data_IF_967755388963
#
_entry.id   IF_967755388963
#
_cell.length_a   1.000
_cell.length_b   1.000
_cell.length_c   1.000
_cell.angle_alpha   90.00
_cell.angle_beta   90.00
_cell.angle_gamma   90.00
#
_symmetry.space_group_name_H-M   'P 1'
#
loop_
_entity.id
_entity.type
_entity.pdbx_description
1 polymer ?
#
# COMPACT_ATOMS: atom_id res chain seq x y z
N UNK A 1 -15.44 -24.14 17.16
CA UNK A 1 -14.23 -23.06 17.60
C UNK A 1 -13.06 -24.06 18.08
N UNK A 2 -12.11 -24.03 17.47
CA UNK A 2 -10.91 -24.82 18.06
C UNK A 2 -10.71 -23.66 19.00
N UNK A 3 -10.07 -23.90 20.76
CA UNK A 3 -9.81 -23.32 21.17
C UNK A 3 -7.74 -22.74 21.08
N UNK A 4 -7.83 -21.52 20.41
CA UNK A 4 -6.65 -20.78 20.04
C UNK A 4 -5.62 -21.07 21.51
N UNK A 5 -5.76 -21.21 22.49
CA UNK A 5 -4.94 -21.68 23.88
C UNK A 5 -4.64 -23.37 23.48
N UNK A 6 -5.47 -23.87 23.22
CA UNK A 6 -5.18 -25.43 22.93
C UNK A 6 -3.92 -25.84 21.30
N UNK A 7 -4.09 -24.83 20.96
CA UNK A 7 -3.91 -24.94 19.58
C UNK A 7 -2.16 -24.48 20.26
N UNK A 8 -1.95 -23.22 21.07
CA UNK A 8 -0.49 -22.47 21.31
C UNK A 8 -0.18 -23.49 22.21
N UNK A 9 -0.62 -24.56 22.60
CA UNK A 9 -0.06 -25.53 24.04
C UNK A 9 0.41 -26.51 23.09
N UNK A 10 0.44 -27.06 22.02
CA UNK A 10 0.52 -28.20 20.93
C UNK A 10 1.71 -27.87 20.29
N UNK A 11 2.16 -26.66 20.30
CA UNK A 11 3.47 -25.82 19.37
C UNK A 11 5.00 -26.60 20.17
N UNK A 12 6.05 -27.44 19.67
CA UNK A 12 6.76 -27.55 19.95
C UNK A 12 7.85 -26.11 20.38
N UNK A 13 9.07 -26.06 20.70
CA UNK A 13 9.80 -25.72 21.34
C UNK A 13 10.26 -24.63 19.92
N UNK A 14 10.95 -25.33 18.88
CA UNK A 14 11.04 -24.38 17.59
C UNK A 14 9.92 -23.64 17.09
N UNK A 15 8.69 -24.44 17.29
CA UNK A 15 7.50 -23.49 16.30
C UNK A 15 7.35 -22.26 17.58
N UNK A 16 7.90 -22.78 18.68
CA UNK A 16 7.49 -21.53 20.01
C UNK A 16 8.29 -20.27 19.85
N UNK A 17 9.26 -20.54 19.14
CA UNK A 17 10.19 -19.99 19.18
C UNK A 17 10.11 -18.90 17.37
N UNK A 18 9.71 -19.73 16.51
CA UNK A 18 9.27 -19.09 15.55
C UNK A 18 8.33 -17.97 15.97
N UNK A 19 7.24 -18.77 16.13
CA UNK A 19 6.07 -17.44 16.56
C UNK A 19 6.56 -16.50 17.51
N UNK A 20 6.81 -16.74 18.80
CA UNK A 20 7.77 -15.48 19.72
C UNK A 20 8.63 -14.12 18.64
N UNK A 21 9.65 -14.95 17.67
CA UNK A 21 10.07 -14.31 16.75
C UNK A 21 9.38 -13.43 15.82
N UNK A 22 8.33 -14.27 15.34
CA UNK A 22 7.34 -13.45 14.39
C UNK A 22 6.57 -12.41 15.02
N UNK A 23 5.97 -12.55 16.38
CA UNK A 23 5.12 -11.61 17.40
C UNK A 23 6.30 -10.62 18.17
N UNK A 24 7.76 -10.42 18.28
CA UNK A 24 8.40 -9.84 18.47
C UNK A 24 8.87 -8.70 17.51
N UNK A 25 8.83 -9.41 16.42
CA UNK A 25 9.59 -8.52 15.47
C UNK A 25 8.64 -8.28 13.89
N UNK A 26 7.48 -8.79 14.23
CA UNK A 26 6.54 -8.66 13.01
C UNK A 26 5.55 -7.57 12.74
N UNK A 27 5.17 -7.10 12.35
CA UNK A 27 4.60 -5.89 12.01
C UNK A 27 2.43 -5.94 12.85
N UNK A 28 2.51 -7.25 13.01
CA UNK A 28 1.26 -7.27 13.93
C UNK A 28 0.97 -6.47 15.34
N UNK A 29 2.09 -6.87 16.12
CA UNK A 29 1.57 -5.86 17.29
C UNK A 29 2.47 -4.41 17.40
N UNK A 30 2.69 -3.63 15.80
CA UNK A 30 3.39 -2.51 16.24
C UNK A 30 2.23 -1.64 14.96
N UNK A 31 1.83 -2.09 13.83
CA UNK A 31 0.81 -1.09 12.81
C UNK A 31 -0.37 -0.75 13.85
N UNK A 32 -0.97 0.02 13.60
CA UNK A 32 -1.89 0.57 14.40
C UNK A 32 -2.85 -0.68 12.93
N UNK A 33 -4.28 -0.70 13.65
CA UNK A 33 -5.16 -1.33 13.36
C UNK A 33 -5.16 -1.37 11.90
N UNK A 34 -5.50 -0.09 11.12
CA UNK A 34 -5.77 0.30 10.04
C UNK A 34 -4.27 0.21 9.05
N UNK A 35 -3.16 -0.07 9.68
CA UNK A 35 -1.77 -0.83 8.83
C UNK A 35 -1.99 -2.03 8.80
N UNK A 36 -2.74 -2.94 9.13
CA UNK A 36 -2.69 -4.21 9.22
C UNK A 36 -3.53 -4.65 8.02
N UNK A 37 -3.10 -5.66 7.43
CA UNK A 37 -3.00 -6.87 6.27
C UNK A 37 -5.03 -6.93 6.66
N UNK A 38 -5.75 -6.58 5.83
CA UNK A 38 -7.29 -7.08 6.21
C UNK A 38 -7.83 -8.09 6.16
N UNK A 39 -8.64 -8.74 6.91
CA UNK A 39 -9.55 -10.01 6.37
C UNK A 39 -10.18 -10.20 5.08
N UNK A 40 -10.54 -11.30 4.65
CA UNK A 40 -11.33 -11.49 3.85
C UNK A 40 -10.40 -11.62 1.85
N UNK A 41 -11.27 -11.70 1.28
CA UNK A 41 -11.08 -11.97 -0.01
C UNK A 41 -10.73 -11.02 -1.38
N UNK A 42 -10.21 -9.98 -0.69
CA UNK A 42 -9.85 -9.10 -1.40
C UNK A 42 -8.31 -9.34 -3.27
N UNK A 43 -8.23 -9.07 -3.59
CA UNK A 43 -7.32 -9.03 -4.75
C UNK A 43 -6.31 -7.88 -4.38
N UNK A 44 -7.10 -6.68 -3.94
CA UNK A 44 -5.99 -4.97 -4.32
C UNK A 44 -6.67 -4.39 -3.10
N UNK A 45 -5.20 -4.30 -2.16
CA UNK A 45 -5.73 -3.74 -0.68
C UNK A 45 -5.22 -1.88 -1.21
N UNK A 46 -6.23 -1.05 -1.33
CA UNK A 46 -5.89 0.39 -1.47
C UNK A 46 -5.70 0.86 -0.26
N UNK A 47 -4.23 1.84 0.13
CA UNK A 47 -4.47 2.55 1.08
C UNK A 47 -4.17 4.01 0.65
N UNK A 48 -5.45 4.63 0.67
CA UNK A 48 -5.42 5.87 0.26
C UNK A 48 -5.89 7.12 1.24
N UNK A 49 -4.45 7.26 1.46
CA UNK A 49 -4.32 8.14 3.11
C UNK A 49 -3.34 9.32 2.47
N UNK A 50 -3.08 10.27 3.71
CA UNK A 50 -2.56 11.82 3.61
C UNK A 50 -1.15 11.10 4.07
N UNK A 51 -0.55 12.21 3.89
CA UNK A 51 1.27 12.28 3.60
C UNK A 51 1.20 12.29 5.28
N UNK A 52 2.86 11.30 5.32
CA UNK A 52 2.98 10.95 6.99
C UNK A 52 2.61 9.77 7.82
N UNK A 53 1.42 9.41 7.25
CA UNK A 53 0.45 8.35 7.29
C UNK A 53 1.14 7.06 7.73
N UNK A 54 2.63 6.96 6.99
CA UNK A 54 3.22 5.66 7.46
C UNK A 54 2.48 4.18 6.15
N UNK A 55 2.14 5.15 4.69
CA UNK A 55 2.19 4.18 3.86
C UNK A 55 3.49 3.38 3.28
N UNK A 56 4.67 3.92 3.10
CA UNK A 56 5.84 3.78 2.49
C UNK A 56 6.03 2.32 3.72
N UNK A 57 5.78 2.46 4.85
CA UNK A 57 6.05 1.67 6.09
C UNK A 57 5.01 0.39 5.64
N UNK A 58 3.78 0.19 5.80
CA UNK A 58 2.82 -0.57 5.51
C UNK A 58 3.17 -1.36 4.16
N UNK A 59 3.69 -0.42 3.10
CA UNK A 59 4.16 -1.37 1.85
C UNK A 59 4.60 -2.39 2.36
N UNK A 60 6.09 -1.92 2.63
CA UNK A 60 6.99 -2.78 3.52
C UNK A 60 6.87 -3.59 4.38
N UNK A 61 6.47 -3.84 5.05
CA UNK A 61 6.12 -4.98 5.89
C UNK A 61 5.17 -5.81 5.77
N UNK A 62 3.88 -5.22 4.88
CA UNK A 62 2.95 -6.00 4.18
C UNK A 62 3.76 -7.37 3.26
N UNK A 63 4.65 -6.43 2.56
CA UNK A 63 5.19 -6.96 1.21
C UNK A 63 6.57 -7.94 1.48
N UNK A 64 7.43 -7.38 2.73
CA UNK A 64 8.31 -8.49 3.34
C UNK A 64 7.59 -9.74 4.41
N UNK A 65 6.17 -9.53 4.79
CA UNK A 65 5.43 -10.38 5.87
C UNK A 65 5.41 -11.58 4.59
N UNK A 66 4.83 -11.06 3.62
CA UNK A 66 4.25 -11.88 2.47
C UNK A 66 5.44 -12.99 1.83
N UNK A 67 6.51 -12.18 1.61
CA UNK A 67 7.72 -12.83 0.82
C UNK A 67 8.99 -13.68 1.60
N UNK A 68 8.55 -13.40 3.00
CA UNK A 68 8.51 -14.78 4.20
C UNK A 68 8.02 -15.39 4.57
N UNK A 69 6.46 -15.73 4.82
CA UNK A 69 5.36 -16.59 4.64
C UNK A 69 5.31 -17.39 3.87
N UNK A 70 5.38 -16.81 2.42
CA UNK A 70 5.18 -17.56 1.39
C UNK A 70 6.27 -17.36 -0.07
N UNK A 71 7.03 -18.57 0.65
CA UNK A 71 8.09 -17.90 -0.71
C UNK A 71 7.82 -18.21 -2.08
N UNK A 72 8.60 -17.12 -3.27
CA UNK A 72 8.06 -16.55 -4.46
C UNK A 72 8.20 -15.65 -5.05
N UNK A 73 8.32 -15.35 -6.25
CA UNK A 73 8.44 -14.23 -6.97
C UNK A 73 7.51 -12.88 -6.49
N UNK A 74 8.25 -11.48 -6.00
CA UNK A 74 7.08 -10.59 -5.39
C UNK A 74 7.32 -9.30 -6.15
N UNK A 75 6.95 -8.31 -6.75
CA UNK A 75 7.16 -7.31 -7.25
C UNK A 75 6.84 -5.71 -6.07
N UNK A 76 7.58 -5.01 -6.31
CA UNK A 76 7.39 -3.42 -5.63
C UNK A 76 8.04 -2.66 -7.24
N UNK A 77 6.66 -1.69 -7.17
CA UNK A 77 6.69 -0.59 -8.55
C UNK A 77 6.22 0.19 -7.93
N UNK A 78 7.18 1.26 -8.14
CA UNK A 78 6.92 2.88 -8.04
C UNK A 78 7.18 3.76 -9.49
N UNK A 79 6.36 5.02 -9.08
CA UNK A 79 6.63 5.67 -10.14
C UNK A 79 7.84 5.95 -10.93
N UNK A 80 9.48 5.73 -10.51
CA UNK A 80 10.31 5.81 -11.59
C UNK A 80 10.71 4.82 -10.54
N UNK A 81 12.21 4.12 -10.88
CA UNK A 81 12.78 3.41 -10.48
C UNK A 81 13.73 4.49 -9.39
N UNK A 82 14.12 5.56 -9.32
CA UNK A 82 14.59 6.21 -8.57
C UNK A 82 13.99 6.28 -7.13
N UNK A 83 12.53 6.63 -7.49
CA UNK A 83 11.75 6.74 -6.21
C UNK A 83 11.59 4.63 -5.44
N UNK A 84 10.90 4.03 -6.55
CA UNK A 84 11.24 2.12 -6.09
C UNK A 84 12.49 1.91 -4.99
N UNK A 85 14.09 2.49 -5.80
CA UNK A 85 15.25 1.98 -5.21
C UNK A 85 15.20 2.78 -3.80
N UNK A 86 15.16 4.44 -3.61
CA UNK A 86 15.68 5.32 -2.68
C UNK A 86 14.84 5.22 -1.67
N UNK A 87 13.24 5.21 -2.09
CA UNK A 87 12.31 5.16 -1.08
C UNK A 87 11.00 3.97 -0.44
N UNK A 88 11.22 2.89 -1.49
CA UNK A 88 10.65 1.61 -1.60
C UNK A 88 11.68 0.30 -1.11
N UNK A 89 12.77 0.60 -1.57
CA UNK A 89 13.71 -0.29 -1.17
C UNK A 89 14.51 0.15 0.30
N UNK A 90 15.63 1.15 0.01
CA UNK A 90 16.51 1.52 0.62
C UNK A 90 16.12 2.80 1.70
N UNK A 91 15.02 3.34 1.80
CA UNK A 91 14.58 4.07 2.50
C UNK A 91 14.19 3.41 3.89
N UNK A 92 14.33 4.78 5.01
CA UNK A 92 13.95 4.21 6.31
C UNK A 92 13.09 3.55 6.94
N UNK A 93 11.42 3.45 5.93
CA UNK A 93 10.67 2.60 6.05
C UNK A 93 10.83 1.74 5.05
N UNK A 94 11.77 1.59 4.03
CA UNK A 94 11.84 0.34 2.90
C UNK A 94 11.72 -0.89 3.40
N UNK A 95 12.41 -1.15 2.56
CA UNK A 95 12.33 -3.15 2.33
C UNK A 95 13.58 -3.57 3.00
N UNK A 96 14.27 -2.63 2.79
CA UNK A 96 15.85 -3.45 3.56
C UNK A 96 15.72 -3.31 5.08
N UNK A 97 15.07 -1.89 5.31
CA UNK A 97 15.01 -1.58 6.82
C UNK A 97 14.48 -2.26 7.85
N UNK A 98 13.22 -3.54 7.17
CA UNK A 98 12.33 -4.18 7.29
C UNK A 98 12.81 -5.24 7.76
N UNK A 99 13.72 -5.92 6.28
CA UNK A 99 14.46 -7.19 6.54
C UNK A 99 15.44 -7.27 7.60
N UNK A 100 16.34 -6.16 7.67
CA UNK A 100 17.17 -5.90 9.06
C UNK A 100 16.43 -6.28 10.38
N UNK A 101 15.55 -5.56 10.15
CA UNK A 101 14.84 -5.50 11.94
C UNK A 101 14.43 -6.97 12.02
N UNK A 102 13.94 -7.47 11.32
CA UNK A 102 13.40 -9.00 11.72
C UNK A 102 14.84 -10.32 11.21
N UNK A 103 15.80 -9.62 11.32
CA UNK A 103 16.93 -10.15 11.12
C UNK A 103 16.80 -11.31 9.69
N UNK A 104 16.31 -10.94 8.55
CA UNK A 104 16.00 -11.71 7.79
C UNK A 104 17.36 -11.82 6.66
N UNK A 105 18.15 -13.07 6.34
CA UNK A 105 19.21 -12.50 5.20
C UNK A 105 18.55 -12.48 4.13
N UNK A 106 19.09 -11.63 3.14
CA UNK A 106 18.75 -10.88 2.02
C UNK A 106 20.17 -10.00 1.71
N UNK A 107 19.94 -10.50 0.11
CA UNK A 107 21.04 -9.79 -0.79
C UNK A 107 20.24 -8.91 -1.91
N UNK A 108 20.84 -7.49 -1.51
CA UNK A 108 20.25 -6.42 -2.72
C UNK A 108 21.01 -6.30 -3.62
N UNK A 109 20.74 -6.73 -5.18
CA UNK A 109 21.50 -6.31 -6.45
C UNK A 109 20.87 -5.08 -6.93
N UNK A 110 21.14 -4.12 -6.75
CA UNK A 110 20.67 -2.77 -7.43
C UNK A 110 20.85 -2.72 -8.85
N UNK A 111 21.86 -3.16 -9.94
CA UNK A 111 21.54 -3.46 -10.69
C UNK A 111 21.16 -3.89 -12.01
N UNK A 112 20.60 -5.26 -10.84
CA UNK A 112 19.36 -6.01 -11.29
C UNK A 112 17.81 -5.49 -10.68
N UNK A 113 17.86 -4.67 -9.92
CA UNK A 113 16.68 -4.68 -9.31
C UNK A 113 16.27 -5.55 -8.58
N UNK A 114 16.59 -6.31 -7.89
CA UNK A 114 16.13 -7.58 -7.16
C UNK A 114 16.91 -7.60 -5.75
N UNK A 115 15.75 -8.23 -4.86
CA UNK A 115 16.09 -8.70 -3.38
C UNK A 115 16.02 -9.93 -3.36
N UNK A 116 16.78 -10.74 -3.16
CA UNK A 116 17.12 -12.18 -2.82
C UNK A 116 17.08 -12.34 -1.28
N UNK A 117 16.12 -13.24 -1.04
CA UNK A 117 15.78 -13.80 0.40
C UNK A 117 16.62 -15.28 0.48
N UNK A 118 16.71 -15.95 2.10
CA UNK A 118 17.24 -17.17 2.03
C UNK A 118 16.75 -17.99 1.87
N UNK A 119 14.71 -17.62 2.10
CA UNK A 119 14.07 -18.79 1.73
C UNK A 119 13.84 -19.10 0.77
N UNK A 120 14.09 -18.23 -0.59
CA UNK A 120 14.42 -18.45 -2.02
C UNK A 120 13.04 -17.28 -2.57
N UNK A 121 12.93 -16.42 -2.17
CA UNK A 121 11.87 -15.30 -2.03
C UNK A 121 12.60 -14.18 -2.78
N UNK A 122 11.81 -14.04 -4.28
CA UNK A 122 12.77 -12.55 -4.73
C UNK A 122 11.44 -11.19 -4.45
N UNK A 123 12.28 -10.25 -4.77
CA UNK A 123 11.41 -8.96 -4.52
C UNK A 123 12.25 -8.35 -6.31
N UNK A 124 11.34 -8.39 -6.97
CA UNK A 124 11.90 -7.39 -8.23
C UNK A 124 11.48 -6.24 -7.76
N UNK A 125 12.52 -5.30 -8.39
CA UNK A 125 12.13 -3.56 -8.01
C UNK A 125 12.02 -3.54 -8.86
N UNK A 126 11.34 -2.34 -9.92
CA UNK A 126 11.14 -1.60 -11.10
C UNK A 126 10.04 -0.81 -10.94
N UNK A 127 9.97 0.67 -12.35
CA UNK A 127 9.11 1.06 -12.28
C UNK A 127 7.86 1.30 -13.11
N UNK A 128 6.92 2.22 -12.79
CA UNK A 128 5.61 2.17 -13.86
C UNK A 128 6.00 2.77 -15.26
N UNK A 129 6.97 3.68 -15.29
CA UNK A 129 7.40 4.31 -16.76
C UNK A 129 8.08 2.84 -17.50
N UNK A 130 8.42 1.53 -16.77
CA UNK A 130 8.46 0.57 -18.18
C UNK A 130 7.67 -0.52 -17.69
N UNK A 131 6.42 -0.79 -18.47
CA UNK A 131 5.28 -1.31 -18.27
C UNK A 131 5.66 -2.74 -18.64
N UNK A 132 6.44 -2.90 -19.72
CA UNK A 132 7.02 -3.90 -20.60
C UNK A 132 7.96 -4.85 -19.50
N UNK A 133 8.42 -4.29 -18.86
CA UNK A 133 9.49 -5.08 -18.09
C UNK A 133 8.65 -6.12 -16.94
N UNK A 134 7.14 -5.95 -17.41
CA UNK A 134 6.46 -6.90 -15.79
C UNK A 134 5.76 -7.78 -16.61
N UNK A 135 6.26 -8.23 -18.43
CA UNK A 135 5.54 -9.24 -18.94
C UNK A 135 6.58 -10.34 -18.90
N UNK A 136 5.98 -11.23 -18.79
CA UNK A 136 6.57 -12.70 -18.83
C UNK A 136 6.64 -13.41 -17.41
N UNK A 137 6.71 -12.83 -16.14
CA UNK A 137 6.52 -12.88 -14.49
C UNK A 137 5.87 -13.17 -14.37
N UNK A 138 5.55 -13.95 -13.53
CA UNK A 138 4.56 -15.16 -12.43
C UNK A 138 4.68 -14.47 -10.62
N UNK A 139 4.20 -13.29 -10.60
CA UNK A 139 4.42 -12.90 -9.06
C UNK A 139 2.87 -13.57 -8.31
N UNK A 140 3.50 -13.95 -6.91
CA UNK A 140 2.76 -14.34 -5.87
C UNK A 140 1.32 -12.82 -5.60
N UNK A 141 2.35 -11.60 -5.50
CA UNK A 141 2.00 -10.54 -5.20
C UNK A 141 3.15 -9.35 -5.35
N UNK A 142 2.69 -8.06 -4.59
CA UNK A 142 3.49 -6.73 -5.23
C UNK A 142 3.08 -5.69 -4.19
N UNK A 143 3.62 -4.43 -4.14
CA UNK A 143 3.28 -3.18 -3.40
C UNK A 143 3.77 -2.48 -4.86
N UNK A 144 2.49 -1.50 -5.06
CA UNK A 144 2.74 -0.23 -5.98
C UNK A 144 2.68 1.14 -4.97
N UNK A 145 3.46 1.71 -5.15
CA UNK A 145 3.61 2.75 -4.12
C UNK A 145 3.20 3.80 -4.84
N UNK A 146 2.59 4.86 -4.67
CA UNK A 146 2.37 6.03 -5.31
C UNK A 146 1.33 6.12 -6.68
N UNK A 147 0.59 5.06 -6.89
CA UNK A 147 -0.26 4.40 -8.14
C UNK A 147 -0.90 6.18 -8.30
N UNK A 148 -1.25 7.06 -8.08
CA UNK A 148 -1.62 8.02 -8.26
C UNK A 148 -0.79 9.07 -9.27
N UNK A 149 0.58 8.43 -8.52
CA UNK A 149 1.85 9.38 -9.67
C UNK A 149 1.94 8.78 -10.87
N UNK A 150 1.40 7.41 -11.32
CA UNK A 150 1.93 6.61 -12.16
C UNK A 150 1.73 7.30 -13.63
N UNK A 151 2.32 7.73 -14.37
CA UNK A 151 2.53 8.20 -15.93
C UNK A 151 1.66 7.30 -16.70
N UNK A 152 2.10 5.84 -16.64
CA UNK A 152 1.86 4.80 -17.36
C UNK A 152 0.58 3.76 -16.84
N UNK A 153 -0.71 4.07 -16.93
CA UNK A 153 -1.50 3.26 -16.23
C UNK A 153 -1.47 1.85 -16.58
N UNK A 154 -0.66 1.52 -18.00
CA UNK A 154 -0.67 0.20 -18.22
C UNK A 154 0.15 -0.79 -18.05
N UNK A 155 1.39 0.21 -17.13
CA UNK A 155 1.86 -0.79 -16.37
C UNK A 155 1.04 -1.73 -14.68
N UNK A 156 -0.01 -0.82 -14.64
CA UNK A 156 -0.63 -1.64 -13.33
C UNK A 156 -1.21 -2.96 -14.42
N UNK A 157 -2.13 -2.55 -15.60
CA UNK A 157 -3.14 -3.71 -16.13
C UNK A 157 -1.72 -5.13 -16.20
N UNK A 158 -0.21 -4.63 -16.58
CA UNK A 158 1.20 -5.42 -16.92
C UNK A 158 1.43 -6.38 -15.63
N UNK A 159 1.27 -5.22 -14.73
CA UNK A 159 1.15 -6.05 -13.15
C UNK A 159 0.15 -7.27 -12.68
N UNK A 160 -1.24 -6.46 -12.99
CA UNK A 160 -2.19 -7.41 -12.76
C UNK A 160 -2.09 -8.85 -13.63
N UNK A 161 -1.89 -8.56 -14.38
CA UNK A 161 -1.58 -9.70 -15.50
C UNK A 161 -0.37 -10.71 -15.09
N UNK A 162 0.70 -9.99 -14.54
CA UNK A 162 1.72 -11.28 -14.15
C UNK A 162 1.53 -11.16 -12.85
N UNK A 163 0.28 -10.82 -11.61
CA UNK A 163 0.13 -11.33 -10.28
C UNK A 163 -0.80 -12.37 -10.40
N UNK A 164 -0.66 -13.54 -10.61
CA UNK A 164 -0.84 -14.87 -10.66
C UNK A 164 -0.62 -16.15 -10.32
N UNK A 165 0.23 -16.16 -9.26
CA UNK A 165 0.81 -17.48 -8.47
C UNK A 165 0.26 -17.41 -7.19
N UNK A 166 0.09 -18.66 -7.24
CA UNK A 166 -0.90 -18.92 -5.50
C UNK A 166 -1.65 -18.92 -5.36
N UNK A 167 -2.41 -19.39 -3.83
CA UNK A 167 -4.10 -19.43 -3.91
C UNK A 167 -4.65 -18.42 -3.67
N UNK A 168 -4.09 -17.19 -3.99
CA UNK A 168 -4.67 -15.70 -2.91
C UNK A 168 -3.95 -14.68 -3.70
N UNK A 169 -3.41 -15.03 -5.44
CA UNK A 169 -2.50 -13.13 -5.51
C UNK A 169 -2.70 -11.95 -5.17
N UNK A 170 -2.24 -11.07 -4.41
CA UNK A 170 -2.80 -10.06 -3.90
C UNK A 170 -1.41 -8.40 -4.51
N UNK A 171 -2.17 -7.47 -4.27
CA UNK A 171 -1.51 -6.13 -4.63
C UNK A 171 -1.93 -5.21 -3.65
N UNK A 172 -1.27 -4.87 -3.02
CA UNK A 172 -0.87 -3.85 -1.84
C UNK A 172 -0.68 -2.06 -2.37
N UNK A 173 -1.44 -1.39 -2.82
CA UNK A 173 -1.51 0.27 -3.46
C UNK A 173 -1.16 0.95 -2.25
N UNK A 174 -0.25 1.63 -2.51
CA UNK A 174 0.06 2.77 -1.80
C UNK A 174 0.07 4.69 -2.79
N UNK A 175 -1.21 5.14 -2.05
CA UNK A 175 -0.78 6.46 -2.88
C UNK A 175 -1.86 7.45 -2.08
N UNK A 176 -1.23 8.85 -1.79
CA UNK A 176 -2.26 10.30 -1.75
C UNK A 176 -3.46 10.24 -2.85
N UNK A 177 -4.36 10.99 -2.37
CA UNK A 177 -5.74 11.07 -3.53
C UNK A 177 -5.70 11.57 -4.44
N UNK A 178 -5.05 11.00 -5.75
CA UNK A 178 -4.99 11.89 -6.63
C UNK A 178 -6.26 11.57 -8.01
N UNK A 179 -7.14 12.05 -8.31
CA UNK A 179 -8.07 12.26 -8.93
C UNK A 179 -8.17 11.48 -10.63
N UNK A 180 -7.07 10.11 -10.53
CA UNK A 180 -6.64 9.53 -11.70
C UNK A 180 -7.75 8.73 -12.30
N UNK A 181 -7.75 8.51 -13.18
CA UNK A 181 -9.18 7.25 -13.69
C UNK A 181 -9.14 5.89 -13.32
N UNK A 182 -7.54 5.56 -13.23
CA UNK A 182 -7.02 4.22 -12.68
C UNK A 182 -7.75 4.34 -11.06
N UNK A 183 -7.75 5.34 -10.34
CA UNK A 183 -8.35 5.67 -8.59
C UNK A 183 -9.36 5.48 -8.46
N UNK A 184 -10.18 6.14 -9.11
CA UNK A 184 -11.49 6.54 -9.65
C UNK A 184 -11.97 4.92 -9.96
N UNK A 185 -11.66 3.94 -10.52
CA UNK A 185 -12.05 2.64 -11.04
C UNK A 185 -11.54 2.05 -9.31
N UNK A 186 -10.72 2.30 -9.15
CA UNK A 186 -10.30 0.83 -7.88
C UNK A 186 -11.38 1.61 -6.67
N UNK A 187 -11.66 2.79 -6.57
CA UNK A 187 -12.17 3.34 -5.32
C UNK A 187 -13.87 2.77 -5.79
N UNK A 188 -14.34 2.61 -6.78
CA UNK A 188 -15.65 2.61 -7.57
C UNK A 188 -15.93 1.04 -6.88
N UNK A 189 -14.99 0.21 -7.04
CA UNK A 189 -15.56 -1.17 -7.29
C UNK A 189 -16.30 -1.38 -5.85
N UNK A 190 -17.57 -2.09 -6.29
CA UNK A 190 -18.32 -2.93 -5.10
C UNK A 190 -18.38 -4.27 -5.24
N UNK A 191 -17.49 -4.92 -5.78
CA UNK A 191 -17.67 -6.40 -5.88
C UNK A 191 -16.68 -7.16 -5.28
N UNK A 192 -16.15 -6.57 -4.15
CA UNK A 192 -14.98 -7.17 -2.81
C UNK A 192 -13.72 -7.77 -3.07
N UNK A 193 -13.50 -7.27 -4.18
CA UNK A 193 -12.10 -7.44 -5.43
C UNK A 193 -11.24 -6.55 -4.41
N UNK A 194 -11.47 -5.17 -4.25
CA UNK A 194 -11.00 -4.26 -3.61
C UNK A 194 -11.12 -4.00 -1.69
N UNK A 195 -10.03 -3.58 -1.45
CA UNK A 195 -10.14 -3.27 0.04
C UNK A 195 -9.71 -1.91 0.33
N UNK A 196 -10.63 -0.51 0.76
CA UNK A 196 -10.12 0.33 0.77
C UNK A 196 -9.50 0.67 2.21
N UNK A 197 -8.51 0.97 2.89
CA UNK A 197 -8.26 1.75 3.88
C UNK A 197 -7.62 3.22 3.76
N UNK A 198 -8.51 3.96 4.61
CA UNK A 198 -8.42 5.62 4.35
C UNK A 198 -8.20 6.18 5.53
N UNK A 199 -7.48 7.16 5.96
CA UNK A 199 -6.28 7.74 7.00
C UNK A 199 -6.03 9.21 6.98
N UNK A 200 -6.06 9.90 7.69
CA UNK A 200 -5.34 11.12 8.01
C UNK A 200 -3.90 11.17 8.37
N UNK A 201 -3.34 11.89 7.55
CA UNK A 201 -1.67 12.61 8.71
C UNK A 201 -2.06 12.56 10.13
N UNK A 202 -3.08 12.97 11.28
CA UNK A 202 -3.16 12.79 12.38
C UNK A 202 -2.85 11.67 13.08
N UNK A 203 -3.11 10.91 12.09
CA UNK A 203 -3.42 9.27 13.05
C UNK A 203 -1.96 9.12 13.22
N UNK A 204 -0.89 9.60 12.58
CA UNK A 204 0.49 8.80 12.66
C UNK A 204 1.38 10.14 13.28
N UNK A 205 0.56 11.24 14.45
CA UNK A 205 0.82 12.39 14.95
C UNK A 205 2.27 11.78 16.15
N UNK A 206 2.19 10.85 16.41
CA UNK A 206 3.02 10.35 17.40
C UNK A 206 4.36 9.86 16.88
N UNK A 207 4.59 9.77 15.71
CA UNK A 207 5.66 9.64 14.74
C UNK A 207 6.48 11.04 14.21
N UNK A 208 5.65 12.16 13.88
CA UNK A 208 6.36 13.69 13.55
C UNK A 208 6.22 14.71 14.26
N UNK A 209 6.55 15.45 13.89
CA UNK A 209 7.40 16.22 14.27
C UNK A 209 5.84 17.08 14.86
N UNK A 210 6.02 17.36 16.26
CA UNK A 210 4.89 18.63 16.19
C UNK A 210 4.89 19.81 16.26
N UNK A 211 5.99 20.26 15.67
CA UNK A 211 6.22 21.95 14.94
C UNK A 211 5.70 21.86 13.48
N UNK A 212 5.91 20.74 12.68
CA UNK A 212 5.54 20.43 11.58
C UNK A 212 4.40 20.14 11.44
N UNK A 213 3.56 19.30 12.19
CA UNK A 213 2.16 19.70 11.97
C UNK A 213 1.31 20.63 12.97
N UNK A 214 1.42 21.91 13.31
CA UNK A 214 0.86 22.35 13.38
C UNK A 214 1.31 23.70 12.17
N UNK A 215 2.53 23.99 12.04
CA UNK A 215 2.45 23.97 10.35
C UNK A 215 1.48 23.94 9.25
N UNK A 216 1.60 22.36 8.95
CA UNK A 216 0.75 21.84 8.16
C UNK A 216 -0.79 22.02 8.38
N UNK A 217 -1.34 22.16 9.88
CA UNK A 217 -2.65 22.94 10.26
C UNK A 217 -2.57 24.24 9.84
N UNK A 218 -2.07 25.40 10.06
CA UNK A 218 -2.52 26.45 10.11
C UNK A 218 -2.48 27.01 8.72
N UNK A 219 -1.37 26.65 8.13
CA UNK A 219 -1.36 26.53 6.48
C UNK A 219 -2.42 25.90 5.53
N UNK A 220 -2.44 24.66 5.39
CA UNK A 220 -3.41 23.82 5.21
C UNK A 220 -4.90 23.34 5.41
N UNK A 221 -4.81 23.79 6.44
CA UNK A 221 -6.41 23.52 7.63
C UNK A 221 -7.52 23.95 6.35
N UNK A 222 -8.68 23.16 6.27
CA UNK A 222 -9.74 23.73 5.09
C UNK A 222 -9.26 23.76 4.15
N UNK A 223 -8.15 23.50 3.43
CA UNK A 223 -7.90 23.96 2.43
C UNK A 223 -8.39 22.51 1.40
N UNK A 224 -8.67 22.85 -0.16
CA UNK A 224 -8.35 22.00 -0.63
C UNK A 224 -7.82 21.00 -0.67
N UNK A 225 -6.45 21.58 -0.91
CA UNK A 225 -5.15 20.64 -1.01
C UNK A 225 -5.08 20.30 0.50
N UNK A 226 -5.22 20.94 1.69
CA UNK A 226 -5.08 19.84 2.98
C UNK A 226 -6.00 18.88 3.38
N UNK A 227 -7.55 18.88 2.50
CA UNK A 227 -8.48 17.68 2.34
C UNK A 227 -7.82 16.49 1.85
N UNK A 228 -7.06 16.69 0.64
CA UNK A 228 -6.76 16.06 -0.26
C UNK A 228 -5.24 15.52 0.37
N UNK A 229 -4.19 16.30 0.66
CA UNK A 229 -2.71 15.90 1.11
C UNK A 229 -2.65 15.37 2.72
N UNK A 230 -3.78 15.98 3.48
CA UNK A 230 -3.74 15.61 4.92
C UNK A 230 -4.58 14.61 5.23
N UNK A 231 -6.10 14.96 4.43
CA UNK A 231 -7.33 14.20 5.23
C UNK A 231 -7.37 13.09 4.32
N UNK A 232 -6.77 12.60 3.50
CA UNK A 232 -6.39 11.89 2.78
C UNK A 232 -7.73 11.58 1.80
N UNK A 233 -8.54 12.59 1.37
CA UNK A 233 -9.53 12.49 0.46
C UNK A 233 -9.52 12.64 -0.92
N UNK A 234 -9.90 11.67 -1.72
CA UNK A 234 -10.42 11.46 -2.97
C UNK A 234 -11.09 12.73 -3.64
N UNK A 235 -10.81 13.73 -4.10
CA UNK A 235 -11.95 15.03 -4.36
C UNK A 235 -12.10 14.80 -5.73
N UNK A 236 -12.65 14.32 -6.14
CA UNK A 236 -13.84 14.45 -7.47
C UNK A 236 -14.11 15.11 -8.16
N UNK A 237 -13.96 16.84 -7.97
CA UNK A 237 -14.12 18.01 -8.40
C UNK A 237 -13.23 18.37 -9.31
N UNK A 238 -13.56 18.83 -10.34
CA UNK A 238 -12.31 19.22 -10.93
C UNK A 238 -12.22 21.00 -10.44
N UNK A 239 -10.64 21.32 -10.30
CA UNK A 239 -10.84 22.81 -9.63
C UNK A 239 -11.12 24.02 -11.00
N UNK A 240 -12.05 24.91 -10.44
CA UNK A 240 -12.56 25.81 -11.58
C UNK A 240 -13.75 25.66 -12.62
N UNK A 241 -14.53 24.03 -12.04
CA UNK A 241 -15.67 23.74 -12.51
C UNK A 241 -16.93 24.59 -12.04
N UNK A 242 -17.47 25.32 -12.69
CA UNK A 242 -18.55 26.06 -12.97
C UNK A 242 -19.89 25.51 -11.41
N UNK A 243 -19.71 24.00 -11.34
CA UNK A 243 -20.71 23.09 -10.44
C UNK A 243 -19.63 21.87 -9.99
N UNK A 244 -20.02 22.03 -8.67
CA UNK A 244 -19.55 20.38 -7.75
C UNK A 244 -20.68 19.70 -7.21
N UNK A 245 -19.98 18.36 -7.34
CA UNK A 245 -20.96 17.24 -7.10
C UNK A 245 -21.41 17.69 -6.11
N UNK A 246 -21.20 18.30 -4.85
CA UNK A 246 -21.57 18.85 -3.57
C UNK A 246 -23.13 19.56 -3.63
N UNK A 247 -22.95 20.50 -5.14
CA UNK A 247 -24.11 21.18 -5.38
C UNK A 247 -25.33 20.17 -6.30
N UNK A 248 -24.80 19.11 -6.95
CA UNK A 248 -25.82 18.61 -7.17
C UNK A 248 -26.58 17.58 -6.07
N UNK A 249 -25.76 17.31 -5.15
CA UNK A 249 -26.33 16.42 -3.74
C UNK A 249 -27.04 17.22 -2.97
N UNK A 250 -27.36 18.57 -3.41
CA UNK A 250 -27.82 19.10 -2.46
C UNK A 250 -29.18 19.63 -2.53
N UNK A 251 -30.11 19.06 -1.64
CA UNK A 251 -31.61 19.01 -1.24
C UNK A 251 -32.36 20.22 -2.34
N UNK A 252 -32.83 19.90 -3.30
CA UNK A 252 -33.74 21.10 -4.30
C UNK A 252 -32.51 21.16 -5.38
N UNK A 253 -32.10 20.56 -5.44
CA UNK A 253 -31.67 20.34 -6.94
C UNK A 253 -32.08 19.38 -7.66
N UNK A 254 -32.99 19.56 -8.80
CA UNK A 254 -33.85 18.21 -9.49
C UNK A 254 -33.38 18.46 -10.71
N UNK A 255 -32.70 17.42 -11.52
CA UNK A 255 -32.59 17.49 -13.11
C UNK A 255 -34.49 17.69 -13.73
N UNK A 256 -34.29 18.66 -14.71
CA UNK A 256 -35.36 19.01 -15.64
C UNK A 256 -35.34 17.82 -16.22
N UNK A 257 -36.91 17.42 -15.82
CA UNK A 257 -37.79 16.38 -16.84
C UNK A 257 -37.85 16.98 -18.44
N UNK A 258 -36.98 16.29 -19.21
CA UNK A 258 -36.95 16.50 -20.67
C UNK A 258 -38.99 16.28 -20.92
N UNK A 259 -39.00 17.28 -21.83
CA UNK A 259 -40.55 17.47 -22.23
C UNK A 259 -40.49 16.76 -23.47
#
# INVERSE_FOLDING_TARGET
MTDTLELVRTLSDTEWAELAGRLLTGWFPRGRDTQRRPAGDWSVWLILTGRGWGKTRTGSEDLVDAAITQPGDYAVVAPTFGDARDVCVEGPSGIISVLNRRCVAHNWNRSLGEIALANGSRIKVGSADEPDRWRGWNFRGGWCDELGAWRRPDAWTQLRLATRIGDRPRLVVTTTPRPTTLLKDLVGRTDGSVYVTRGATWENEANLSPAALDELRTRYGGTRIGRQELEGELLLDTPGALWSLAQFDAPGFRAAEAD
#
